data_IF_893750455645
#
_entry.id   IF_893750455645
#
_cell.length_a   1.000
_cell.length_b   1.000
_cell.length_c   1.000
_cell.angle_alpha   90.00
_cell.angle_beta   90.00
_cell.angle_gamma   90.00
#
_symmetry.space_group_name_H-M   'P 1'
#
loop_
_entity.id
_entity.type
_entity.pdbx_description
1 polymer ?
#
# COMPACT_ATOMS: atom_id res chain seq x y z
N UNK A 1 4.33 3.07 25.20
CA UNK A 1 3.36 2.42 25.87
C UNK A 1 3.56 1.09 26.93
N UNK A 2 3.75 0.58 27.93
CA UNK A 2 3.10 -0.52 28.33
C UNK A 2 2.09 -0.95 28.84
N UNK A 3 1.84 -2.26 28.38
CA UNK A 3 0.25 -3.31 28.56
C UNK A 3 0.76 -4.29 29.36
N UNK A 4 0.55 -4.49 30.58
CA UNK A 4 0.48 -6.30 30.86
C UNK A 4 -0.86 -6.94 30.96
N UNK A 5 -1.16 -7.93 30.40
CA UNK A 5 -2.57 -8.55 30.73
C UNK A 5 -2.28 -10.13 31.42
N UNK A 6 -2.79 -10.77 32.05
CA UNK A 6 -2.75 -11.67 32.42
C UNK A 6 -4.12 -12.82 32.12
N UNK A 7 -4.33 -13.76 31.23
CA UNK A 7 -5.25 -14.56 30.59
C UNK A 7 -5.65 -14.30 29.06
N UNK A 8 -5.33 -12.75 28.95
CA UNK A 8 -5.95 -12.62 27.70
C UNK A 8 -5.40 -11.84 26.33
N UNK A 9 -5.69 -12.15 25.14
CA UNK A 9 -4.77 -11.79 24.14
C UNK A 9 -5.16 -10.04 24.00
N UNK A 10 -3.91 -9.51 24.01
CA UNK A 10 -4.06 -7.68 23.69
C UNK A 10 -3.63 -7.73 22.63
N UNK A 11 -3.99 -7.35 21.60
CA UNK A 11 -3.28 -6.50 20.63
C UNK A 11 -3.72 -5.19 20.11
N UNK A 12 -2.60 -4.50 19.68
CA UNK A 12 -1.98 -2.94 19.57
C UNK A 12 -2.74 -3.01 18.39
N UNK A 13 -3.04 -1.64 17.73
CA UNK A 13 -3.64 -1.75 16.31
C UNK A 13 -3.25 0.51 16.55
N UNK A 14 -2.76 0.58 15.78
CA UNK A 14 -2.93 2.18 14.93
C UNK A 14 -3.97 2.51 13.99
N UNK A 15 -4.62 4.20 14.24
CA UNK A 15 -5.81 4.34 13.26
C UNK A 15 -4.80 5.54 12.47
N UNK A 16 -5.31 5.19 10.93
CA UNK A 16 -4.84 6.31 10.67
C UNK A 16 -5.75 6.96 9.62
N UNK A 17 -6.32 8.10 10.18
CA UNK A 17 -7.45 8.75 9.02
C UNK A 17 -6.71 10.15 8.23
N UNK A 18 -7.08 10.09 7.05
CA UNK A 18 -6.83 11.42 6.52
C UNK A 18 -8.11 12.49 5.96
N UNK A 19 -7.45 13.82 6.07
CA UNK A 19 -8.80 14.76 5.43
C UNK A 19 -8.09 15.84 5.25
N UNK A 20 -8.51 16.41 4.02
CA UNK A 20 -8.28 17.41 3.50
C UNK A 20 -9.12 18.87 3.27
N UNK A 21 -9.24 19.45 3.93
CA UNK A 21 -10.16 20.60 4.60
C UNK A 21 -11.39 20.36 4.28
N UNK A 22 -11.90 19.98 3.91
CA UNK A 22 -13.44 19.25 4.11
C UNK A 22 -13.99 17.98 3.32
N UNK A 23 -12.89 17.86 2.59
CA UNK A 23 -12.69 16.15 1.78
C UNK A 23 -12.19 15.28 3.09
N UNK A 24 -13.33 14.11 3.57
CA UNK A 24 -12.85 13.06 3.92
C UNK A 24 -11.48 12.03 2.99
N UNK A 25 -11.12 11.99 3.87
CA UNK A 25 -9.91 10.63 2.76
C UNK A 25 -9.62 9.54 2.58
N UNK A 26 -10.56 9.30 3.90
CA UNK A 26 -10.11 7.69 4.26
C UNK A 26 -10.38 7.43 5.86
N UNK A 27 -10.07 6.28 6.56
CA UNK A 27 -9.73 6.25 7.95
C UNK A 27 -9.47 4.51 7.24
N UNK A 28 -7.88 3.74 8.13
CA UNK A 28 -7.75 2.31 7.88
C UNK A 28 -7.04 1.78 9.28
N UNK A 29 -7.17 1.03 9.74
CA UNK A 29 -6.81 0.43 11.12
C UNK A 29 -5.79 -0.33 10.78
N UNK A 30 -4.36 0.04 10.91
CA UNK A 30 -3.35 -0.95 11.00
C UNK A 30 -2.79 -2.06 11.92
N UNK A 31 -2.86 -3.27 11.81
CA UNK A 31 -2.91 -4.29 12.54
C UNK A 31 -1.10 -4.61 12.24
N UNK A 32 -1.22 -5.65 13.01
CA UNK A 32 0.30 -6.71 13.11
C UNK A 32 0.37 -7.08 11.31
N UNK A 33 1.71 -6.26 11.27
CA UNK A 33 2.61 -6.72 9.49
C UNK A 33 3.47 -8.45 9.58
N UNK A 34 3.38 -8.69 9.31
CA UNK A 34 4.74 -9.98 8.74
C UNK A 34 6.05 -9.47 9.26
N UNK A 35 6.68 -10.11 9.95
CA UNK A 35 8.45 -9.71 10.40
C UNK A 35 9.00 -9.22 8.87
N UNK A 36 10.20 -8.64 9.87
CA UNK A 36 11.09 -8.31 8.31
C UNK A 36 11.95 -9.28 7.55
N UNK A 37 11.84 -9.15 6.23
CA UNK A 37 12.09 -10.43 5.34
C UNK A 37 13.06 -9.89 3.75
N UNK A 38 13.41 -11.09 3.85
CA UNK A 38 13.97 -10.00 2.27
C UNK A 38 13.26 -10.45 0.98
N UNK A 39 12.02 -11.49 1.40
CA UNK A 39 10.99 -11.71 0.47
C UNK A 39 9.75 -11.12 1.68
N UNK A 40 8.84 -10.87 0.69
CA UNK A 40 7.38 -10.37 1.10
C UNK A 40 6.27 -9.94 0.00
N UNK A 41 4.94 -10.80 -0.02
CA UNK A 41 4.14 -10.87 -0.07
C UNK A 41 2.96 -9.91 -0.10
N UNK A 42 2.46 -9.15 -0.50
CA UNK A 42 1.12 -8.12 -0.38
C UNK A 42 0.00 -8.83 -1.37
N UNK A 43 -1.30 -9.36 -0.77
CA UNK A 43 -2.18 -9.75 -1.88
C UNK A 43 -3.84 -8.46 -1.66
N UNK A 44 -4.27 -8.49 -2.38
CA UNK A 44 -5.78 -7.48 -2.47
C UNK A 44 -5.39 -6.86 -2.89
N UNK A 45 -4.21 -6.11 -3.81
CA UNK A 45 -3.98 -4.54 -4.36
C UNK A 45 -5.27 -4.28 -5.19
N UNK A 46 -5.71 -3.26 -5.09
CA UNK A 46 -6.52 -2.71 -6.16
C UNK A 46 -6.70 -1.09 -6.38
N UNK A 47 -6.22 -1.49 -8.11
CA UNK A 47 -5.86 0.33 -9.04
C UNK A 47 -7.24 0.30 -9.09
N UNK A 48 -7.80 1.57 -8.90
CA UNK A 48 -8.51 2.58 -9.29
C UNK A 48 -8.31 3.98 -9.46
N UNK A 49 -8.90 4.01 -10.69
CA UNK A 49 -8.39 5.18 -11.65
C UNK A 49 -9.57 6.39 -10.93
N UNK A 50 -10.42 6.03 -10.83
CA UNK A 50 -11.61 7.00 -10.18
C UNK A 50 -10.89 7.56 -8.99
N UNK A 51 -9.68 6.86 -7.89
CA UNK A 51 -8.97 7.46 -6.89
C UNK A 51 -8.22 9.13 -7.69
N UNK A 52 -8.13 9.04 -8.56
CA UNK A 52 -7.06 9.94 -9.61
C UNK A 52 -7.25 11.32 -9.36
N UNK A 53 -6.30 12.27 -8.84
CA UNK A 53 -6.86 13.28 -8.77
C UNK A 53 -7.75 14.27 -9.44
N UNK A 54 -8.74 14.69 -9.15
CA UNK A 54 -9.76 15.75 -10.50
C UNK A 54 -8.55 16.78 -10.98
N UNK A 55 -8.68 16.66 -12.06
CA UNK A 55 -7.61 17.37 -12.58
C UNK A 55 -8.12 18.81 -12.33
N UNK A 56 -7.41 19.61 -11.96
CA UNK A 56 -7.57 21.30 -11.84
C UNK A 56 -8.32 22.21 -12.81
N UNK A 57 -9.52 22.48 -12.38
CA UNK A 57 -10.34 23.42 -13.51
C UNK A 57 -9.60 24.19 -14.48
N UNK A 58 -9.85 24.13 -15.33
CA UNK A 58 -9.04 24.92 -16.40
C UNK A 58 -8.93 26.56 -16.44
N UNK A 59 -7.59 27.04 -16.06
CA UNK A 59 -7.08 27.88 -15.53
C UNK A 59 -6.41 28.03 -14.27
N UNK A 60 -6.51 27.20 -13.32
CA UNK A 60 -5.34 27.01 -12.28
C UNK A 60 -4.26 26.50 -12.95
N UNK A 61 -3.35 26.95 -12.72
CA UNK A 61 -1.75 26.92 -13.00
C UNK A 61 -1.23 25.38 -12.24
N UNK A 62 -1.14 24.26 -12.58
CA UNK A 62 -0.51 23.32 -12.12
C UNK A 62 1.19 23.74 -11.50
N UNK A 63 1.40 23.22 -10.61
CA UNK A 63 3.19 23.55 -10.18
C UNK A 63 3.66 21.99 -10.85
N UNK A 64 4.62 22.75 -11.54
CA UNK A 64 5.80 21.39 -12.20
C UNK A 64 6.03 20.75 -11.27
N UNK A 65 5.73 19.20 -12.03
CA UNK A 65 6.07 18.01 -11.08
C UNK A 65 7.55 17.78 -10.74
N UNK A 66 7.63 17.84 -9.66
CA UNK A 66 9.22 17.54 -9.24
C UNK A 66 9.54 15.94 -9.24
N UNK A 67 10.94 15.62 -10.09
CA UNK A 67 11.25 14.27 -10.19
C UNK A 67 11.86 13.85 -9.06
N UNK A 68 11.71 14.06 -7.59
CA UNK A 68 12.21 14.07 -6.63
C UNK A 68 11.50 13.34 -5.24
N UNK A 69 12.40 12.35 -5.08
CA UNK A 69 11.55 11.24 -3.77
C UNK A 69 11.18 12.21 -2.50
N UNK A 70 9.52 11.18 -2.50
CA UNK A 70 9.31 11.96 -1.27
C UNK A 70 9.71 11.55 0.18
N UNK A 71 10.47 12.60 0.62
CA UNK A 71 10.76 12.99 1.91
C UNK A 71 10.11 13.49 2.81
N UNK A 72 9.86 12.68 4.25
CA UNK A 72 8.31 12.91 5.10
C UNK A 72 8.84 14.04 5.90
N UNK A 73 7.73 14.35 5.75
CA UNK A 73 7.70 16.01 6.49
C UNK A 73 7.19 16.94 5.75
N UNK A 74 6.51 17.79 5.97
CA UNK A 74 6.50 19.46 6.15
C UNK A 74 6.16 20.21 4.63
N UNK A 75 5.08 20.00 4.11
CA UNK A 75 4.89 21.10 2.82
C UNK A 75 4.17 20.40 1.67
N UNK A 76 3.16 20.02 1.64
CA UNK A 76 2.65 19.04 0.60
C UNK A 76 2.35 20.68 -0.62
N UNK A 77 3.14 20.25 -1.72
CA UNK A 77 2.27 21.65 -2.58
C UNK A 77 0.98 21.12 -3.04
N UNK A 78 0.45 22.49 -3.02
CA UNK A 78 -0.84 22.11 -3.64
C UNK A 78 -1.09 21.69 -5.13
N UNK A 79 -0.95 20.61 -5.20
CA UNK A 79 -0.86 19.94 -6.54
C UNK A 79 -0.61 18.16 -6.57
N UNK A 80 0.03 17.96 -5.80
CA UNK A 80 0.63 16.29 -5.13
C UNK A 80 0.27 16.38 -3.96
N UNK A 81 -0.82 15.47 -3.42
CA UNK A 81 -1.22 15.29 -2.30
C UNK A 81 -0.56 13.33 -2.29
N UNK A 82 0.71 13.23 -1.93
CA UNK A 82 0.82 11.72 -1.84
C UNK A 82 0.37 11.07 -1.40
N UNK A 83 -0.85 11.04 -0.50
CA UNK A 83 -2.18 10.33 -0.04
C UNK A 83 -3.21 9.72 -0.47
N UNK A 84 -2.82 10.71 -2.07
CA UNK A 84 -4.18 10.41 -3.34
C UNK A 84 -3.58 8.72 -4.21
N UNK A 85 -2.23 8.52 -4.25
CA UNK A 85 -1.38 7.54 -4.85
C UNK A 85 -1.43 6.08 -3.91
N UNK A 86 -1.64 5.21 -4.82
CA UNK A 86 -1.16 4.01 -4.85
C UNK A 86 0.46 3.83 -4.57
N UNK A 87 0.49 3.43 -3.67
CA UNK A 87 1.78 3.28 -3.24
C UNK A 87 2.27 2.04 -3.06
N UNK A 88 3.59 1.49 -2.41
CA UNK A 88 4.28 0.74 -1.81
C UNK A 88 4.90 1.25 -0.62
N UNK A 89 4.99 1.18 0.68
CA UNK A 89 5.41 2.04 1.73
C UNK A 89 6.49 0.73 1.97
N UNK A 90 7.96 0.58 2.34
CA UNK A 90 9.40 0.28 2.36
C UNK A 90 10.01 0.88 3.68
N UNK A 91 10.03 -0.36 4.94
CA UNK A 91 11.20 0.67 5.84
C UNK A 91 11.97 -0.20 5.97
N UNK A 92 13.04 -0.04 5.58
CA UNK A 92 14.41 -0.92 6.45
C UNK A 92 14.56 -0.62 8.03
N UNK A 93 14.53 -1.69 8.68
CA UNK A 93 14.72 -1.43 10.33
C UNK A 93 16.43 -1.61 10.67
N UNK A 94 16.71 -2.07 9.88
CA UNK A 94 18.21 -2.90 9.78
C UNK A 94 19.27 -1.25 9.59
N UNK A 95 20.43 -1.55 9.67
CA UNK A 95 21.66 -0.19 9.76
C UNK A 95 22.14 -0.15 8.64
N UNK A 96 21.99 -0.97 7.54
CA UNK A 96 22.28 -1.09 5.73
C UNK A 96 21.38 -0.65 5.14
N UNK A 97 21.58 0.25 3.98
CA UNK A 97 20.88 0.72 2.72
C UNK A 97 20.24 -1.09 2.09
N UNK A 98 19.28 -0.80 1.55
CA UNK A 98 18.49 -2.12 0.77
C UNK A 98 18.66 -1.61 -0.28
N UNK A 99 18.72 -2.58 -1.36
CA UNK A 99 18.10 -2.73 -3.14
C UNK A 99 16.83 -3.19 -2.89
N UNK A 100 15.88 -3.00 -3.41
CA UNK A 100 14.85 -3.19 -3.56
C UNK A 100 13.85 -3.99 -4.65
N UNK A 101 13.48 -4.43 -5.21
CA UNK A 101 12.75 -4.61 -6.57
C UNK A 101 11.36 -5.29 -6.00
N UNK A 102 10.55 -4.44 -6.76
CA UNK A 102 9.02 -4.41 -6.50
C UNK A 102 8.19 -4.65 -7.74
N UNK A 103 8.08 -5.92 -7.70
CA UNK A 103 6.79 -6.55 -8.48
C UNK A 103 5.26 -6.87 -8.56
N UNK A 104 4.69 -6.05 -9.16
CA UNK A 104 3.20 -5.76 -9.30
C UNK A 104 2.12 -6.44 -10.58
N UNK A 105 2.00 -7.51 -9.73
CA UNK A 105 1.63 -8.36 -10.85
C UNK A 105 -0.10 -8.55 -11.15
N UNK A 106 -0.86 -8.55 -11.96
CA UNK A 106 -2.35 -8.72 -12.27
C UNK A 106 -2.61 -10.13 -11.76
N UNK A 107 -3.60 -10.03 -11.04
CA UNK A 107 -4.40 -10.93 -10.19
C UNK A 107 -5.41 -11.59 -11.82
N UNK A 108 -5.97 -12.95 -11.99
CA UNK A 108 -6.78 -13.05 -12.72
C UNK A 108 -7.84 -12.48 -13.03
N UNK A 109 -8.54 -12.28 -14.45
CA UNK A 109 -9.32 -11.25 -14.65
C UNK A 109 -9.24 -9.83 -14.64
N UNK A 110 -7.73 -9.87 -14.54
CA UNK A 110 -7.32 -8.03 -14.72
C UNK A 110 -6.56 -8.22 -15.65
N UNK A 111 -7.10 -7.21 -16.59
CA UNK A 111 -5.83 -6.69 -18.20
C UNK A 111 -4.92 -6.15 -17.87
N UNK A 112 -4.23 -6.00 -18.81
CA UNK A 112 -2.66 -5.63 -18.84
C UNK A 112 -1.88 -6.30 -18.37
N UNK A 113 -0.21 -6.38 -18.65
CA UNK A 113 0.81 -6.71 -17.73
C UNK A 113 0.74 -5.64 -16.16
N UNK A 114 1.55 -6.74 -15.33
CA UNK A 114 1.93 -5.59 -14.17
C UNK A 114 3.09 -5.40 -14.67
N UNK A 115 3.88 -4.68 -13.94
CA UNK A 115 5.23 -3.41 -13.59
C UNK A 115 6.30 -4.46 -12.71
N UNK A 116 7.30 -3.81 -12.85
CA UNK A 116 8.14 -4.14 -11.99
C UNK A 116 9.29 -3.08 -11.54
N UNK A 117 9.75 -2.38 -10.71
CA UNK A 117 10.97 -1.50 -10.79
C UNK A 117 11.38 -1.90 -9.12
N UNK A 118 12.43 -1.19 -9.30
CA UNK A 118 13.56 -1.32 -8.38
C UNK A 118 13.88 0.29 -7.78
N UNK A 119 14.07 0.53 -6.28
CA UNK A 119 14.31 0.71 -5.19
C UNK A 119 15.47 0.93 -3.81
N UNK A 120 16.54 2.24 -4.12
CA UNK A 120 17.14 2.22 -3.24
C UNK A 120 16.42 2.67 -1.73
N UNK A 121 16.67 2.13 -0.57
CA UNK A 121 15.69 2.44 0.55
C UNK A 121 17.16 2.58 1.66
N UNK A 122 17.20 3.71 1.82
CA UNK A 122 17.95 4.11 2.96
C UNK A 122 17.94 3.50 4.28
N UNK A 123 18.47 2.91 4.91
CA UNK A 123 18.87 2.45 6.76
C UNK A 123 18.09 3.50 7.66
N UNK A 124 17.32 2.52 8.12
CA UNK A 124 16.02 3.44 9.42
C UNK A 124 15.68 4.52 8.84
N UNK A 125 14.83 4.63 7.50
CA UNK A 125 13.96 5.00 6.96
C UNK A 125 12.75 4.39 6.19
N UNK A 126 11.65 4.87 6.07
CA UNK A 126 10.39 5.08 5.21
C UNK A 126 10.34 5.81 4.37
N UNK A 127 10.07 5.02 3.40
CA UNK A 127 10.15 5.40 1.68
C UNK A 127 8.53 4.56 1.11
N UNK A 128 7.83 6.21 0.90
CA UNK A 128 6.23 5.28 -0.44
C UNK A 128 7.31 5.27 -1.40
N UNK A 129 6.76 4.55 -2.49
CA UNK A 129 7.39 4.46 -4.02
C UNK A 129 5.61 4.16 -4.42
N UNK A 130 5.26 5.22 -5.06
CA UNK A 130 3.81 5.50 -6.33
C UNK A 130 4.41 3.96 -6.91
N UNK A 131 2.85 3.73 -7.35
CA UNK A 131 2.64 2.56 -8.32
C UNK A 131 1.99 3.47 -9.19
N UNK A 132 1.99 3.73 -10.48
CA UNK A 132 1.69 3.95 -11.47
C UNK A 132 1.50 3.06 -12.94
N UNK A 133 0.63 3.93 -13.62
CA UNK A 133 0.69 2.92 -15.35
C UNK A 133 -0.10 1.64 -14.99
N UNK A 134 -0.67 1.53 -14.60
CA UNK A 134 -1.49 0.18 -14.71
C UNK A 134 -2.78 0.38 -14.44
N UNK A 135 -3.92 -0.69 -15.17
CA UNK A 135 -5.28 -0.33 -15.48
C UNK A 135 -5.84 -0.83 -14.18
N UNK A 136 -7.40 -0.17 -14.08
CA UNK A 136 -8.48 -0.60 -13.28
C UNK A 136 -8.26 -1.90 -12.87
N UNK A 137 -8.01 -2.78 -11.74
CA UNK A 137 -7.79 -4.19 -11.60
C UNK A 137 -7.63 -4.57 -10.30
N UNK A 138 -7.02 -5.36 -10.27
CA UNK A 138 -6.37 -6.28 -8.76
C UNK A 138 -4.93 -7.16 -9.11
N UNK A 139 -4.24 -6.56 -8.16
CA UNK A 139 -2.82 -6.66 -8.19
C UNK A 139 -2.14 -7.37 -7.00
N UNK A 140 -1.44 -8.40 -7.26
CA UNK A 140 -0.53 -8.77 -6.06
C UNK A 140 0.97 -8.13 -5.90
N UNK A 141 1.39 -7.76 -4.96
CA UNK A 141 2.48 -7.10 -4.95
C UNK A 141 3.66 -8.20 -4.18
N UNK A 142 4.92 -8.04 -5.14
CA UNK A 142 5.85 -8.54 -4.56
C UNK A 142 7.24 -7.64 -3.94
N UNK A 143 7.88 -8.08 -2.58
CA UNK A 143 8.75 -6.90 -2.79
C UNK A 143 10.46 -8.61 -2.08
N UNK A 144 11.04 -8.07 -3.25
CA UNK A 144 12.66 -9.06 -2.70
C UNK A 144 13.44 -7.10 -2.19
N UNK A 145 14.47 -8.02 -1.84
CA UNK A 145 15.56 -6.84 -1.10
C UNK A 145 16.90 -8.01 -0.32
N UNK A 146 17.55 -6.85 -0.70
CA UNK A 146 18.72 -7.56 -0.55
C UNK A 146 19.52 -7.54 1.28
N UNK A 147 18.62 -6.84 2.05
CA UNK A 147 18.39 -6.90 3.56
C UNK A 147 16.99 -6.79 4.36
N UNK A 148 16.67 -7.63 4.85
CA UNK A 148 15.16 -7.59 5.65
C UNK A 148 14.77 -5.95 5.59
N UNK A 149 13.72 -6.58 5.47
CA UNK A 149 12.76 -4.94 5.14
C UNK A 149 10.97 -5.65 5.62
N UNK A 150 10.49 -4.05 6.08
CA UNK A 150 8.91 -4.54 5.95
C UNK A 150 8.24 -3.74 4.76
N UNK A 151 6.97 -3.76 4.52
CA UNK A 151 6.50 -3.40 3.28
C UNK A 151 4.98 -3.75 3.40
N UNK A 152 3.99 -2.15 3.36
CA UNK A 152 2.79 -2.48 3.01
C UNK A 152 2.15 -1.65 1.80
N UNK A 153 1.42 -1.95 1.20
CA UNK A 153 0.67 -1.49 -0.45
C UNK A 153 -0.51 -0.64 0.05
N UNK A 154 -0.56 0.66 0.01
CA UNK A 154 -1.89 1.63 -0.23
C UNK A 154 -2.78 1.07 -1.11
N UNK A 155 -3.73 0.69 -1.00
CA UNK A 155 -4.82 1.12 -1.97
C UNK A 155 -5.55 2.09 -1.99
N UNK A 156 -6.11 2.68 -2.97
CA UNK A 156 -6.86 3.76 -2.97
C UNK A 156 -7.80 3.77 -3.86
N UNK A 157 -9.05 4.28 -3.01
CA UNK A 157 -10.29 4.22 -4.41
C UNK A 157 -11.12 5.45 -4.35
N UNK A 158 -11.94 5.99 -4.71
CA UNK A 158 -12.34 7.22 -4.52
C UNK A 158 -13.81 7.39 -5.85
N UNK A 159 -14.09 8.15 -6.18
CA UNK A 159 -15.38 8.95 -6.99
C UNK A 159 -15.44 10.10 -7.42
N UNK A 160 -14.45 10.08 -8.29
CA UNK A 160 -14.34 11.36 -9.69
C UNK A 160 -14.64 12.51 -9.01
N UNK A 161 -16.28 12.22 -9.53
CA UNK A 161 -17.21 13.24 -9.53
C UNK A 161 -17.54 14.56 -7.94
N UNK A 162 -17.22 13.70 -6.92
CA UNK A 162 -17.07 14.07 -5.82
C UNK A 162 -15.83 14.51 -4.92
N UNK A 163 -14.56 14.23 -5.79
CA UNK A 163 -13.34 14.28 -5.11
C UNK A 163 -12.98 13.18 -4.18
N UNK A 164 -14.15 12.37 -3.49
CA UNK A 164 -13.93 11.81 -2.42
C UNK A 164 -12.99 10.44 -2.16
N UNK A 165 -12.59 10.15 -1.87
CA UNK A 165 -11.30 9.05 -1.60
C UNK A 165 -11.29 8.85 -0.39
N UNK A 166 -11.14 7.26 -0.18
CA UNK A 166 -10.76 6.07 0.85
C UNK A 166 -9.60 5.55 0.14
N UNK A 167 -8.94 5.03 1.88
CA UNK A 167 -7.75 4.24 1.44
C UNK A 167 -7.69 2.78 2.57
N UNK A 168 -6.73 1.98 2.07
CA UNK A 168 -6.41 0.89 2.95
C UNK A 168 -5.39 0.62 2.77
N UNK A 169 -4.27 0.25 3.82
CA UNK A 169 -2.95 -0.45 3.84
C UNK A 169 -3.17 -1.93 3.66
N UNK A 170 -2.41 -2.98 3.06
CA UNK A 170 -2.61 -4.16 2.90
C UNK A 170 -0.81 -4.62 3.04
N UNK A 171 -0.76 -4.79 4.79
CA UNK A 171 0.51 -4.95 5.28
C UNK A 171 0.64 -6.67 4.58
N UNK A 172 2.34 -6.97 4.43
CA UNK A 172 2.71 -7.99 4.14
C UNK A 172 2.25 -8.90 4.52
N UNK A 173 1.57 -9.94 3.98
CA UNK A 173 1.01 -11.32 4.50
C UNK A 173 1.51 -12.64 5.47
N UNK A 174 1.48 -13.26 6.35
CA UNK A 174 2.52 -14.05 6.71
C UNK A 174 2.44 -15.58 5.73
N UNK A 175 2.54 -16.34 5.53
CA UNK A 175 2.58 -17.94 5.00
C UNK A 175 1.70 -18.46 5.92
N UNK A 176 0.73 -18.93 5.35
CA UNK A 176 -0.63 -20.15 5.38
C UNK A 176 0.31 -21.38 5.79
N UNK A 177 1.11 -21.85 7.20
CA UNK A 177 1.14 -22.74 6.94
C UNK A 177 0.81 -24.40 7.24
N UNK A 178 -0.67 -24.09 7.84
CA UNK A 178 -1.52 -24.80 8.21
C UNK A 178 -3.06 -24.36 7.94
N UNK A 179 -3.80 -25.16 7.88
CA UNK A 179 -5.13 -24.81 7.69
C UNK A 179 -5.60 -23.62 8.73
N UNK A 180 -6.24 -22.75 8.19
CA UNK A 180 -7.14 -20.98 8.10
C UNK A 180 -8.22 -21.26 7.77
N UNK A 181 -8.98 -21.03 8.90
CA UNK A 181 -10.54 -20.06 8.17
C UNK A 181 -10.41 -19.19 8.36
N UNK A 182 -11.61 -18.63 7.21
CA UNK A 182 -11.94 -17.43 7.02
C UNK A 182 -13.03 -17.16 7.26
N UNK A 183 -13.55 -15.74 7.70
CA UNK A 183 -15.01 -15.44 7.72
C UNK A 183 -15.49 -14.60 6.70
N UNK A 184 -16.21 -15.16 5.72
CA UNK A 184 -16.33 -14.44 4.85
C UNK A 184 -17.99 -13.71 4.87
N UNK A 185 -17.46 -12.17 5.13
CA UNK A 185 -18.77 -11.46 5.20
C UNK A 185 -19.91 -11.77 3.94
N UNK A 186 -21.37 -11.00 4.61
CA UNK A 186 -22.48 -11.67 3.37
C UNK A 186 -22.23 -10.05 3.00
N UNK A 187 -22.05 -10.22 1.21
CA UNK A 187 -21.74 -9.31 0.83
C UNK A 187 -22.16 -8.86 -0.76
N UNK A 188 -22.09 -8.44 -1.79
CA UNK A 188 -22.83 -8.54 -3.49
C UNK A 188 -21.54 -9.56 -3.90
N UNK A 189 -20.33 -9.50 -3.56
CA UNK A 189 -19.20 -10.04 -4.16
C UNK A 189 -17.95 -9.90 -3.07
N UNK A 190 -18.17 -10.42 -2.44
CA UNK A 190 -16.88 -11.80 -1.20
C UNK A 190 -15.82 -11.88 -1.95
N UNK A 191 -14.26 -11.17 -1.67
CA UNK A 191 -13.23 -11.86 -2.93
C UNK A 191 -11.97 -12.29 -2.07
N UNK A 192 -11.79 -13.52 -1.99
CA UNK A 192 -10.29 -13.77 -1.24
C UNK A 192 -9.19 -14.02 -1.89
N UNK A 193 -8.40 -12.88 -1.77
CA UNK A 193 -6.92 -13.09 -2.51
C UNK A 193 -6.08 -13.99 -1.82
N UNK A 194 -5.62 -15.20 -2.39
CA UNK A 194 -4.30 -15.85 -2.09
C UNK A 194 -3.16 -16.24 -3.08
N UNK A 195 -2.38 -16.20 -2.92
CA UNK A 195 -1.11 -16.12 -3.62
C UNK A 195 -0.27 -17.11 -3.57
N UNK A 196 0.37 -18.50 -4.35
CA UNK A 196 1.31 -19.27 -3.97
C UNK A 196 2.53 -18.50 -4.19
N UNK A 197 3.65 -18.52 -3.32
CA UNK A 197 5.02 -17.49 -3.95
C UNK A 197 5.78 -18.79 -4.22
N UNK A 198 5.71 -20.12 -4.40
CA UNK A 198 6.37 -21.23 -4.91
C UNK A 198 6.47 -21.64 -6.04
N UNK A 199 7.57 -22.25 -6.83
CA UNK A 199 7.45 -22.88 -7.95
C UNK A 199 7.01 -24.22 -7.68
N UNK A 200 6.09 -24.70 -7.01
CA UNK A 200 5.11 -26.24 -7.10
C UNK A 200 3.70 -25.55 -6.87
N UNK A 201 2.95 -26.15 -8.25
CA UNK A 201 1.69 -26.25 -8.11
C UNK A 201 0.76 -27.38 -7.15
#
# INVERSE_FOLDING_TARGET
VHVQSRGGQVVARLEQSTVRGLLAGGVDWIGPAAAPATALTMTGLRIDSQAAPVAPVEGADAPAADEGGSAPGAGSDPGTDPDRETAVRIVVPGSDDADVSVSVAPEEGTDGTGTTFTVQADAGRTIDVPVADLPDGRYSVTVQSSVPVTAAARSVSGAAESGATDFAWLPSAEALTRDALVSVPAGPAPLLHLRNAGDQA
#
